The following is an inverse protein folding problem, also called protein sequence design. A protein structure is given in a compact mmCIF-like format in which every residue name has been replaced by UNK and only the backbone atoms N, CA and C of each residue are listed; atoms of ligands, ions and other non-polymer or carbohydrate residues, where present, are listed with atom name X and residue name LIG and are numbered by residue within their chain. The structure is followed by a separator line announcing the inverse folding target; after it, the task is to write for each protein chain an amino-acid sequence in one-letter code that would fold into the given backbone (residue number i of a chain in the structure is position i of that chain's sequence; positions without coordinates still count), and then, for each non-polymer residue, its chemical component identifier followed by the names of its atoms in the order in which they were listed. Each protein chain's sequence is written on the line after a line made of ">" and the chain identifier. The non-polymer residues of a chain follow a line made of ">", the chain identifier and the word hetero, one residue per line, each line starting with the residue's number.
data_IF_612048036057
#
_entry.id   IF_612048036057
#
_cell.length_a   1.000
_cell.length_b   1.000
_cell.length_c   1.000
_cell.angle_alpha   90.00
_cell.angle_beta   90.00
_cell.angle_gamma   90.00
#
_symmetry.space_group_name_H-M   'P 1'
#
loop_
_entity.id
_entity.type
_entity.pdbx_description
1 polymer ?
#
# COMPACT_ATOMS: atom_id res chain seq x y z
N UNK A 1 1.28 -16.01 13.62
CA UNK A 1 1.19 -15.41 15.09
C UNK A 1 1.78 -14.04 15.42
N UNK A 2 2.54 -13.20 14.42
CA UNK A 2 2.42 -11.79 14.38
C UNK A 2 1.34 -10.60 14.21
N UNK A 3 0.66 -11.43 13.59
CA UNK A 3 -0.59 -10.12 13.30
C UNK A 3 -1.78 -10.51 14.02
N UNK A 4 -1.50 -11.28 15.08
CA UNK A 4 -2.94 -12.04 16.01
C UNK A 4 -2.20 -11.47 17.67
N UNK A 5 -0.92 -10.97 17.62
CA UNK A 5 -0.21 -10.08 18.85
C UNK A 5 -0.21 -8.90 18.44
N UNK A 6 0.02 -8.23 17.32
CA UNK A 6 0.14 -7.18 17.17
C UNK A 6 -1.72 -6.50 17.50
N UNK A 7 -2.98 -7.35 16.97
CA UNK A 7 -4.10 -7.38 17.84
C UNK A 7 -4.30 -7.29 19.40
N UNK A 8 -3.69 -7.77 19.95
CA UNK A 8 -4.15 -8.31 21.12
C UNK A 8 -3.06 -6.54 21.53
N UNK A 9 -2.17 -6.18 21.22
CA UNK A 9 -1.61 -4.92 21.53
C UNK A 9 -1.82 -3.95 21.86
N UNK A 10 -2.66 -3.76 20.14
CA UNK A 10 -3.59 -2.79 19.82
C UNK A 10 -5.09 -2.67 20.60
N UNK A 11 -5.69 -3.94 20.72
CA UNK A 11 -6.50 -3.68 22.16
C UNK A 11 -6.10 -3.64 23.83
N UNK A 12 -4.63 -3.62 24.22
CA UNK A 12 -4.31 -3.24 25.63
C UNK A 12 -3.79 -1.77 25.35
N UNK A 13 -4.62 -0.68 23.80
CA UNK A 13 -4.38 0.61 23.79
C UNK A 13 -2.49 0.38 23.29
N UNK A 14 -1.75 0.17 22.36
CA UNK A 14 -0.53 0.40 21.73
C UNK A 14 -1.13 0.54 20.65
N UNK A 15 -0.04 1.20 19.54
CA UNK A 15 -0.16 1.23 18.41
C UNK A 15 1.00 0.19 17.19
N UNK A 16 0.74 -1.04 17.32
CA UNK A 16 1.70 -1.52 16.94
C UNK A 16 2.17 -1.78 15.27
N UNK A 17 2.90 -1.70 14.31
CA UNK A 17 3.53 -1.65 13.22
C UNK A 17 4.41 -2.80 13.10
N UNK A 18 3.30 -4.36 12.89
CA UNK A 18 3.57 -5.65 12.40
C UNK A 18 4.46 -5.42 10.78
N UNK A 19 5.77 -6.29 10.80
CA UNK A 19 6.24 -6.65 9.51
C UNK A 19 6.04 -8.23 9.24
N UNK A 20 5.47 -8.28 8.20
CA UNK A 20 5.49 -9.53 7.32
C UNK A 20 6.46 -9.13 6.29
N UNK A 21 7.77 -10.28 6.82
CA UNK A 21 9.28 -10.35 5.32
C UNK A 21 8.40 -10.03 4.42
N UNK A 22 7.52 -10.76 3.54
CA UNK A 22 7.26 -10.51 2.31
C UNK A 22 5.94 -11.00 2.07
N UNK A 23 5.17 -10.39 1.48
CA UNK A 23 3.96 -11.24 1.19
C UNK A 23 3.36 -12.22 1.43
N UNK A 24 3.90 -12.88 -0.03
CA UNK A 24 3.85 -14.54 -0.01
C UNK A 24 3.86 -15.73 1.11
N UNK A 25 4.84 -15.17 2.19
CA UNK A 25 4.70 -15.46 3.73
C UNK A 25 3.86 -14.99 4.77
N UNK A 26 3.54 -13.87 4.44
CA UNK A 26 2.29 -13.44 4.99
C UNK A 26 1.00 -14.61 4.86
N UNK A 27 0.68 -15.27 4.05
CA UNK A 27 -0.62 -16.18 3.95
C UNK A 27 -0.86 -16.89 5.27
N UNK A 28 0.49 -17.42 5.83
CA UNK A 28 0.35 -18.00 7.46
C UNK A 28 -0.69 -16.95 8.85
N UNK A 29 -0.86 -15.39 8.18
CA UNK A 29 -0.88 -14.56 9.02
C UNK A 29 -2.52 -14.21 8.47
N UNK A 30 -3.21 -14.18 7.16
CA UNK A 30 -3.97 -14.06 6.68
C UNK A 30 -5.49 -14.52 7.51
N UNK A 31 -5.64 -15.64 8.18
CA UNK A 31 -6.67 -16.18 9.17
C UNK A 31 -6.91 -15.20 9.71
N UNK A 32 -5.68 -14.77 10.92
CA UNK A 32 -5.55 -13.56 11.40
C UNK A 32 -6.66 -12.15 11.19
N UNK A 33 -5.74 -11.72 10.30
CA UNK A 33 -6.09 -10.69 9.63
C UNK A 33 -7.48 -10.60 9.21
N UNK A 34 -7.55 -11.97 8.28
CA UNK A 34 -9.47 -11.92 8.03
C UNK A 34 -10.50 -11.98 8.73
N UNK A 35 -10.23 -13.34 9.85
CA UNK A 35 -11.08 -13.23 10.87
C UNK A 35 -11.28 -12.71 12.15
N UNK A 36 -10.04 -12.18 12.37
CA UNK A 36 -10.02 -11.31 13.42
C UNK A 36 -9.68 -9.69 13.60
N UNK A 37 -8.83 -9.32 13.34
CA UNK A 37 -8.23 -7.91 13.13
C UNK A 37 -9.26 -7.29 12.52
N UNK A 38 -9.18 -7.50 10.56
CA UNK A 38 -10.75 -6.74 10.13
C UNK A 38 -11.75 -6.49 10.36
N UNK A 39 -12.41 -6.97 11.41
CA UNK A 39 -14.05 -7.74 12.19
C UNK A 39 -13.85 -7.17 13.60
N UNK A 40 -12.67 -6.60 14.37
CA UNK A 40 -12.72 -6.62 15.85
C UNK A 40 -13.52 -5.34 16.24
N UNK A 41 -13.36 -4.09 15.50
CA UNK A 41 -14.67 -3.02 15.45
C UNK A 41 -15.68 -3.63 15.43
N UNK A 42 -16.11 -4.12 14.51
CA UNK A 42 -17.44 -4.62 14.00
C UNK A 42 -18.62 -5.61 14.89
N UNK A 43 -17.27 -6.86 15.46
CA UNK A 43 -17.56 -7.69 16.20
C UNK A 43 -17.95 -6.85 17.68
N UNK A 44 -17.46 -6.12 17.97
CA UNK A 44 -17.47 -5.76 19.10
C UNK A 44 -18.39 -3.97 19.28
N UNK A 45 -19.14 -3.78 18.55
CA UNK A 45 -20.01 -3.10 18.39
C UNK A 45 -19.44 -1.60 18.42
N UNK A 46 -18.08 -1.27 18.30
CA UNK A 46 -17.17 -0.11 18.51
C UNK A 46 -16.47 -0.42 19.80
N UNK A 47 -17.00 -1.09 20.82
CA UNK A 47 -15.85 -1.49 21.99
C UNK A 47 -14.85 -1.60 21.85
N UNK A 48 -14.36 -2.46 21.18
CA UNK A 48 -12.86 -2.37 20.75
C UNK A 48 -12.39 -1.88 18.97
N UNK A 49 -11.40 -0.86 18.51
CA UNK A 49 -10.93 -1.42 17.67
C UNK A 49 -9.53 -1.54 17.46
N UNK A 50 -8.97 -2.11 16.02
CA UNK A 50 -7.58 -2.31 15.73
C UNK A 50 -6.54 -1.39 15.12
N UNK A 51 -5.98 -0.10 15.80
CA UNK A 51 -5.43 0.79 15.38
C UNK A 51 -3.72 0.15 15.30
N UNK A 52 -3.75 -0.42 14.03
CA UNK A 52 -2.98 -0.79 13.83
C UNK A 52 -2.08 -1.36 12.52
N UNK A 53 -0.66 -1.14 12.21
CA UNK A 53 -0.28 -1.20 10.31
C UNK A 53 0.01 -2.31 10.54
N UNK A 54 -0.43 -3.56 9.15
CA UNK A 54 0.71 -4.79 8.68
C UNK A 54 1.31 -3.87 7.32
N UNK A 55 3.25 -4.02 7.63
CA UNK A 55 3.76 -3.71 6.10
C UNK A 55 4.36 -5.02 6.11
N UNK A 56 4.20 -4.69 4.56
CA UNK A 56 4.64 -6.04 3.53
C UNK A 56 5.21 -5.55 2.29
N UNK A 57 6.63 -6.53 2.29
CA UNK A 57 6.91 -6.09 1.29
C UNK A 57 6.38 -6.80 -0.02
N UNK A 58 5.87 -6.53 -1.42
CA UNK A 58 5.19 -7.41 -2.02
C UNK A 58 5.75 -7.29 -3.56
N UNK A 59 5.57 -7.46 -4.80
CA UNK A 59 5.52 -7.67 -6.20
C UNK A 59 6.89 -8.55 -6.43
N UNK A 60 7.40 -9.00 -8.04
CA UNK A 60 8.06 -9.49 -8.64
C UNK A 60 9.35 -8.24 -8.99
N UNK A 61 10.00 -8.85 -10.16
CA UNK A 61 11.15 -7.93 -10.82
C UNK A 61 12.30 -7.52 -10.16
N UNK A 62 12.84 -8.30 -9.42
CA UNK A 62 14.11 -8.69 -8.69
C UNK A 62 14.62 -10.25 -8.37
N UNK A 63 14.08 -10.63 -9.15
CA UNK A 63 14.59 -12.16 -9.20
C UNK A 63 14.57 -13.08 -8.21
N UNK A 64 13.38 -12.68 -6.83
CA UNK A 64 13.58 -13.59 -5.87
C UNK A 64 12.99 -14.84 -6.23
N UNK A 65 12.93 -15.83 -5.23
CA UNK A 65 12.77 -17.10 -5.17
C UNK A 65 11.69 -16.87 -4.57
N UNK A 66 10.85 -18.33 -4.82
CA UNK A 66 9.42 -18.75 -4.72
C UNK A 66 9.04 -17.92 -3.09
N UNK A 67 7.99 -17.38 -3.03
CA UNK A 67 7.44 -16.95 -2.04
C UNK A 67 7.81 -15.11 -1.34
N UNK A 68 8.29 -14.72 -2.44
CA UNK A 68 9.14 -13.49 -2.28
C UNK A 68 8.49 -12.52 -3.37
N UNK A 69 7.63 -12.76 -4.38
CA UNK A 69 7.05 -12.06 -5.52
C UNK A 69 5.66 -11.94 -5.68
N UNK A 70 4.76 -12.23 -5.23
CA UNK A 70 3.53 -12.63 -4.38
C UNK A 70 2.29 -10.42 -4.54
N UNK A 71 1.71 -10.69 -5.57
CA UNK A 71 0.93 -9.54 -5.28
C UNK A 71 -0.64 -9.80 -5.17
N UNK A 72 -1.08 -9.57 -3.39
CA UNK A 72 -2.25 -10.54 -3.24
C UNK A 72 -2.77 -9.07 -2.30
N UNK A 73 -2.80 -8.15 -2.91
CA UNK A 73 -3.33 -6.46 -2.57
C UNK A 73 -5.42 -6.93 -2.99
N UNK A 74 -5.38 -7.84 -4.57
CA UNK A 74 -6.60 -7.97 -4.46
C UNK A 74 -7.46 -8.79 -3.51
N UNK A 75 -6.92 -10.11 -2.91
CA UNK A 75 -7.71 -10.78 -2.09
C UNK A 75 -7.78 -9.76 -0.60
N UNK A 76 -6.37 -9.01 -0.45
CA UNK A 76 -6.94 -8.12 1.08
C UNK A 76 -8.05 -7.37 0.80
N UNK A 77 -7.55 -6.67 -0.51
CA UNK A 77 -9.02 -5.53 -0.79
C UNK A 77 -10.43 -6.46 -0.87
N UNK A 78 -10.81 -7.06 -0.67
CA UNK A 78 -11.78 -8.48 -0.82
C UNK A 78 -12.38 -8.39 0.41
N UNK A 79 -11.33 -7.95 1.61
CA UNK A 79 -11.61 -8.29 2.95
C UNK A 79 -12.42 -6.70 3.62
N UNK A 80 -13.44 -6.69 4.09
CA UNK A 80 -13.93 -5.66 4.64
C UNK A 80 -13.26 -5.38 6.16
N UNK A 81 -13.49 -3.89 6.11
CA UNK A 81 -12.84 -3.19 7.76
C UNK A 81 -11.28 -3.23 7.94
N UNK A 82 -10.51 -3.45 6.68
CA UNK A 82 -9.20 -3.34 6.56
C UNK A 82 -8.88 -1.89 5.25
N UNK A 83 -7.73 -1.28 5.76
CA UNK A 83 -7.81 -0.27 4.59
C UNK A 83 -6.35 -1.17 3.77
N UNK A 84 -6.15 -0.52 2.50
CA UNK A 84 -4.99 -1.27 1.77
C UNK A 84 -4.05 -0.15 1.44
N UNK A 85 -2.85 0.27 1.37
CA UNK A 85 -2.27 1.26 0.36
C UNK A 85 -1.48 0.49 -0.43
N UNK A 86 -0.84 0.87 -1.39
CA UNK A 86 0.39 0.18 -1.99
C UNK A 86 1.44 1.51 -2.51
N UNK A 87 1.86 2.34 -2.03
CA UNK A 87 3.01 3.53 -2.66
C UNK A 87 3.86 2.85 -3.28
N UNK A 88 4.56 4.47 -4.17
CA UNK A 88 5.17 4.22 -5.58
C UNK A 88 6.22 4.84 -5.59
N UNK A 89 6.26 5.81 -4.29
CA UNK A 89 7.40 6.81 -4.27
C UNK A 89 7.87 7.42 -3.49
N UNK A 90 8.63 7.03 -2.61
CA UNK A 90 9.35 7.85 -1.21
C UNK A 90 8.25 8.86 -0.92
N UNK A 91 8.22 9.74 -1.22
CA UNK A 91 7.07 11.05 -0.71
C UNK A 91 5.95 10.25 0.22
N UNK A 92 5.17 9.40 -1.22
CA UNK A 92 3.84 8.66 -0.86
C UNK A 92 4.25 7.88 0.46
N UNK A 93 5.28 6.86 -0.06
CA UNK A 93 5.63 6.17 1.22
C UNK A 93 5.93 6.59 2.81
N UNK A 94 6.42 7.75 3.22
CA UNK A 94 6.34 8.45 4.34
C UNK A 94 5.29 8.88 4.59
N UNK A 95 4.52 9.39 3.96
CA UNK A 95 3.23 10.03 4.04
C UNK A 95 2.15 9.26 4.18
N UNK A 96 1.95 7.81 3.72
CA UNK A 96 0.86 7.15 3.68
C UNK A 96 1.12 6.24 4.76
N UNK A 97 2.20 6.08 5.20
CA UNK A 97 2.87 5.04 6.42
C UNK A 97 2.61 5.76 7.64
N UNK A 98 2.67 7.14 8.02
CA UNK A 98 2.08 8.00 8.64
C UNK A 98 1.05 8.04 8.99
N UNK A 99 0.29 8.14 7.45
CA UNK A 99 -0.89 8.56 7.76
C UNK A 99 -1.76 6.84 8.35
N UNK A 100 -1.64 5.83 7.83
CA UNK A 100 -1.51 4.17 8.81
C UNK A 100 -1.41 4.50 10.23
N UNK A 101 -0.11 5.02 10.82
CA UNK A 101 0.11 4.73 12.09
C UNK A 101 -1.13 5.46 12.90
N UNK A 102 -1.52 6.95 12.17
CA UNK A 102 -2.53 7.59 12.99
C UNK A 102 -4.14 6.93 12.30
N UNK A 103 -4.24 6.24 12.16
CA UNK A 103 -5.55 5.30 11.42
C UNK A 103 -6.17 4.45 12.63
N UNK A 104 -7.42 5.07 13.07
CA UNK A 104 -8.08 4.30 13.94
C UNK A 104 -8.33 2.45 13.60
N UNK A 105 -8.01 2.31 12.20
CA UNK A 105 -8.60 1.10 12.12
C UNK A 105 -7.31 0.73 11.34
N UNK A 106 -6.94 -0.86 10.81
CA UNK A 106 -6.44 -1.82 10.76
C UNK A 106 -5.63 -1.27 9.17
N UNK A 107 -4.65 -0.68 8.86
CA UNK A 107 -4.24 -0.70 7.30
C UNK A 107 -2.96 -1.47 6.92
N UNK A 108 -2.85 -2.19 5.98
CA UNK A 108 -2.31 -3.25 5.29
C UNK A 108 -1.53 -2.22 4.12
N UNK A 109 -0.22 -1.81 4.12
CA UNK A 109 1.45 -1.15 3.78
C UNK A 109 2.01 -1.86 2.63
N UNK A 110 2.02 -1.88 1.34
CA UNK A 110 2.03 -2.71 0.82
C UNK A 110 3.61 -2.49 -0.26
N UNK A 111 4.46 -2.87 0.16
CA UNK A 111 6.03 -1.91 -0.20
C UNK A 111 6.57 -2.46 -1.16
N UNK A 112 6.22 -2.47 -2.63
CA UNK A 112 6.88 -3.00 -4.07
C UNK A 112 8.45 -3.21 -4.11
N UNK A 113 8.77 -4.37 -3.45
CA UNK A 113 10.22 -4.22 -3.71
C UNK A 113 11.05 -4.03 -4.19
N UNK A 114 10.59 -4.00 -5.50
CA UNK A 114 11.71 -3.18 -6.74
C UNK A 114 12.27 -1.56 -6.41
N UNK A 115 10.77 -1.33 -5.82
CA UNK A 115 11.06 0.63 -5.45
C UNK A 115 12.01 0.58 -4.80
N UNK A 116 12.27 -0.29 -3.77
CA UNK A 116 12.93 0.23 -2.35
C UNK A 116 14.20 1.36 -2.62
N UNK A 117 15.49 0.59 -3.45
CA UNK A 117 16.64 1.47 -4.01
C UNK A 117 15.62 2.24 -5.68
N UNK A 118 14.85 1.90 -6.46
CA UNK A 118 14.58 2.38 -7.55
C UNK A 118 15.04 3.94 -8.08
N UNK A 119 15.08 4.48 -7.23
CA UNK A 119 15.13 6.22 -7.55
C UNK A 119 15.35 6.71 -6.29
N UNK A 120 15.73 7.97 -6.26
CA UNK A 120 16.02 9.06 -4.88
C UNK A 120 14.29 10.35 -5.45
N UNK A 121 14.31 10.24 -4.44
CA UNK A 121 13.10 11.95 -4.20
C UNK A 121 13.41 12.81 -3.17
N UNK A 122 13.34 14.26 -3.11
CA UNK A 122 13.10 14.67 -1.96
C UNK A 122 12.20 14.90 -1.44
N UNK A 123 12.32 14.39 0.18
CA UNK A 123 10.89 14.50 0.93
C UNK A 123 11.60 14.89 1.91
N UNK A 124 10.22 15.93 2.25
CA UNK A 124 10.28 16.90 3.50
C UNK A 124 10.39 16.17 4.97
N UNK A 125 11.79 16.42 5.53
CA UNK A 125 11.93 16.55 6.80
C UNK A 125 10.57 16.62 7.84
N UNK A 126 10.60 16.39 9.07
CA UNK A 126 9.61 16.84 9.95
C UNK A 126 8.22 15.32 9.86
N UNK A 127 7.41 15.44 9.99
CA UNK A 127 5.81 15.08 10.09
C UNK A 127 5.14 15.29 9.29
N UNK A 128 4.83 14.45 8.29
CA UNK A 128 3.69 14.84 7.40
C UNK A 128 2.50 13.60 7.04
N UNK A 129 1.20 13.56 6.30
CA UNK A 129 0.68 12.77 5.90
C UNK A 129 -0.13 12.83 4.30
N UNK A 130 -0.14 11.66 3.84
CA UNK A 130 -0.70 11.48 2.29
C UNK A 130 -2.43 10.50 2.65
N UNK A 131 -2.87 11.32 2.00
CA UNK A 131 -4.58 10.90 3.11
C UNK A 131 -4.81 9.68 1.95
N UNK A 132 -4.98 9.35 2.86
CA UNK A 132 -5.96 7.37 2.24
C UNK A 132 -7.27 7.66 1.79
N UNK A 133 -7.30 6.51 0.61
CA UNK A 133 -8.29 6.56 -0.19
C UNK A 133 -8.20 7.53 -1.33
N UNK A 134 -7.49 8.87 -1.57
CA UNK A 134 -6.71 9.60 -2.49
C UNK A 134 -5.71 9.04 -3.40
N UNK A 135 -6.25 9.02 -4.53
CA UNK A 135 -5.17 8.66 -5.99
C UNK A 135 -4.48 10.33 -6.24
N UNK A 136 -2.96 10.49 -6.64
CA UNK A 136 -2.62 11.21 -7.62
C UNK A 136 -2.40 10.81 -8.69
N UNK A 137 -2.87 12.21 -9.55
CA UNK A 137 -2.73 12.73 -10.58
C UNK A 137 -1.47 12.68 -11.24
N UNK A 138 -0.61 12.13 -11.89
CA UNK A 138 1.17 12.57 -12.06
C UNK A 138 1.15 13.48 -13.21
N UNK A 139 0.17 13.27 -14.28
CA UNK A 139 0.35 13.98 -15.55
C UNK A 139 -1.02 14.09 -16.20
N UNK A 140 -1.50 15.09 -16.60
CA UNK A 140 -2.69 15.80 -17.33
C UNK A 140 -2.67 14.91 -18.62
N UNK A 141 -4.06 13.96 -18.89
CA UNK A 141 -3.60 14.03 -20.61
C UNK A 141 -5.40 13.96 -20.70
N UNK A 142 -5.56 13.79 -22.01
CA UNK A 142 -6.88 14.05 -23.04
C UNK A 142 -7.32 12.59 -23.36
N UNK A 143 -6.42 11.96 -24.10
CA UNK A 143 -6.15 10.81 -25.29
C UNK A 143 -6.11 9.21 -24.87
N UNK A 144 -6.03 8.90 -23.65
CA UNK A 144 -5.92 7.96 -22.64
C UNK A 144 -6.24 8.52 -21.55
N UNK A 145 -6.25 7.14 -20.22
CA UNK A 145 -6.34 7.27 -19.09
C UNK A 145 -5.32 6.13 -18.89
N UNK A 146 -4.06 6.19 -18.14
CA UNK A 146 -3.46 5.00 -17.34
C UNK A 146 -3.73 5.17 -16.03
N UNK A 147 -4.61 4.52 -15.21
CA UNK A 147 -4.66 3.81 -13.86
C UNK A 147 -4.01 2.88 -13.64
N UNK A 148 -2.81 3.01 -12.43
CA UNK A 148 -1.61 2.57 -12.09
C UNK A 148 -1.77 2.48 -10.31
N UNK A 149 -0.72 1.52 -9.70
CA UNK A 149 0.07 1.70 -8.48
C UNK A 149 1.05 1.51 -8.16
N UNK A 150 1.78 1.01 -7.20
CA UNK A 150 3.08 0.80 -7.08
C UNK A 150 4.29 0.44 -8.08
N UNK A 151 4.54 -0.60 -8.33
CA UNK A 151 5.75 -0.87 -9.38
C UNK A 151 5.24 -0.20 -10.70
N UNK A 152 4.11 -0.51 -11.01
CA UNK A 152 3.62 -0.39 -12.36
C UNK A 152 3.75 0.95 -12.70
N UNK A 153 3.83 2.12 -11.87
CA UNK A 153 3.49 3.49 -11.66
C UNK A 153 4.66 3.81 -12.57
N UNK A 154 5.79 3.57 -12.16
CA UNK A 154 7.31 3.79 -12.69
C UNK A 154 7.44 3.20 -14.06
N UNK A 155 6.94 2.24 -14.18
CA UNK A 155 6.78 1.62 -15.68
C UNK A 155 6.10 2.31 -16.60
N UNK A 156 4.82 2.95 -16.26
CA UNK A 156 3.96 3.68 -17.32
C UNK A 156 4.16 4.85 -17.60
N UNK A 157 4.75 5.29 -16.22
CA UNK A 157 6.10 6.80 -16.49
C UNK A 157 7.13 6.90 -17.80
N UNK A 158 7.61 5.99 -17.46
CA UNK A 158 8.90 5.46 -18.64
C UNK A 158 8.57 5.47 -20.11
N UNK A 159 7.06 4.03 -20.48
CA UNK A 159 6.33 4.22 -21.48
C UNK A 159 5.76 5.51 -21.85
N UNK A 160 4.99 6.20 -21.16
CA UNK A 160 5.01 7.42 -21.45
C UNK A 160 5.93 8.76 -21.98
N UNK A 161 6.72 8.35 -21.40
CA UNK A 161 8.19 9.56 -21.66
C UNK A 161 8.57 9.07 -22.92
N UNK A 162 9.11 7.80 -23.35
CA UNK A 162 9.56 6.82 -24.58
C UNK A 162 8.45 7.70 -25.63
N UNK A 163 7.03 7.39 -25.30
CA UNK A 163 5.82 7.40 -26.16
C UNK A 163 5.74 8.98 -26.63
N UNK A 164 6.23 9.94 -26.16
CA UNK A 164 6.29 11.54 -26.26
C UNK A 164 7.01 11.87 -27.30
N UNK A 165 7.93 10.72 -26.92
CA UNK A 165 9.64 11.02 -28.06
C UNK A 165 9.04 10.78 -29.60
N UNK A 166 7.87 9.73 -29.92
CA UNK A 166 7.50 9.36 -31.38
C UNK A 166 6.67 9.87 -31.73
N UNK A 167 5.33 10.00 -30.77
CA UNK A 167 4.24 11.12 -30.79
C UNK A 167 4.05 12.04 -30.06
N UNK A 168 4.36 13.11 -30.19
CA UNK A 168 4.75 14.50 -29.28
C UNK A 168 3.38 15.19 -29.07
N UNK A 169 2.00 15.18 -30.30
CA UNK A 169 0.79 15.00 -30.51
C UNK A 169 -0.17 14.17 -29.32
N UNK A 170 0.39 13.25 -29.09
CA UNK A 170 -0.36 12.50 -27.85
C UNK A 170 -0.24 12.88 -26.47
N UNK A 171 -1.80 12.77 -25.92
CA UNK A 171 -1.60 13.26 -24.03
C UNK A 171 -2.48 12.43 -23.45
N UNK A 172 -1.46 11.78 -22.68
CA UNK A 172 -1.94 10.65 -21.67
C UNK A 172 -1.85 11.00 -20.20
N UNK A 173 -2.90 10.98 -19.98
CA UNK A 173 -3.27 11.11 -18.04
C UNK A 173 -2.52 9.80 -17.15
N UNK A 174 -1.90 9.96 -16.77
CA UNK A 174 -1.33 9.12 -15.07
C UNK A 174 -2.00 9.00 -14.06
N UNK A 175 -3.01 8.75 -13.37
CA UNK A 175 -3.36 8.15 -12.42
C UNK A 175 -2.70 7.50 -11.13
N UNK A 176 -2.47 7.14 -10.35
CA UNK A 176 -1.54 6.46 -9.71
C UNK A 176 -2.86 6.09 -8.32
N UNK A 177 -3.24 4.88 -7.77
CA UNK A 177 -4.02 5.03 -7.28
C UNK A 177 -3.74 5.09 -5.73
N UNK A 178 -2.55 5.38 -5.33
CA UNK A 178 -2.13 5.12 -4.02
C UNK A 178 -2.63 3.66 -2.69
N UNK A 179 -3.98 4.06 -2.88
CA UNK A 179 -4.73 2.97 -1.95
C UNK A 179 -5.27 2.14 -2.96
N UNK A 180 -5.38 0.73 -2.66
CA UNK A 180 -5.79 -0.29 -3.38
C UNK A 180 -7.36 -0.17 -2.79
N UNK A 181 -7.57 0.13 -1.62
CA UNK A 181 -8.67 -0.04 -0.56
C UNK A 181 -8.68 1.05 0.84
N UNK A 182 -10.05 2.00 1.11
CA UNK A 182 -10.86 2.28 0.05
C UNK A 182 -9.98 3.24 -1.11
#
# INVERSE_FOLDING_TARGET
>A
MFAGVGLGMAIAGMKPVVELQFLGLGLASLQNIITNISRMRNRTRGKYTAPMVIRATMGGGIRALEHHSEALEAMLAHVPGIKVVCPSTPYDTKGLLLAAIESPDPVIVLEPTKLYRAFKQEVPEGFFTVKIGEGYKISEGKDLTLVTYGTQTVDCQKAVAKLKEERPDVSIEIIDLRSIKP
#
